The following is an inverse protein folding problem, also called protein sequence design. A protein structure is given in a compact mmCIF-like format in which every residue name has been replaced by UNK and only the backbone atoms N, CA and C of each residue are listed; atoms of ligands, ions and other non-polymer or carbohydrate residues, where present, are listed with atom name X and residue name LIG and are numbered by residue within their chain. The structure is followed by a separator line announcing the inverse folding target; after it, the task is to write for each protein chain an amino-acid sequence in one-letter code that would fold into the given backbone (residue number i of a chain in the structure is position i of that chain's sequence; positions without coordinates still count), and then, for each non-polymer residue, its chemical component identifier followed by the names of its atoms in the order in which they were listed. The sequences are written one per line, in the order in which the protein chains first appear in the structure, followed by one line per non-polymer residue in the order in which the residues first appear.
data_IF_998363036128
#
_entry.id   IF_998363036128
#
_cell.length_a   1.000
_cell.length_b   1.000
_cell.length_c   1.000
_cell.angle_alpha   90.00
_cell.angle_beta   90.00
_cell.angle_gamma   90.00
#
_symmetry.space_group_name_H-M   'P 1'
#
loop_
_entity.id
_entity.type
_entity.pdbx_description
1 polymer ?
#
# COMPACT_ATOMS: atom_id res chain seq x y z
N UNK A 1 13.56 10.21 -3.62
CA UNK A 1 12.64 9.92 -2.14
C UNK A 1 13.20 8.29 -1.79
N UNK A 2 13.08 7.28 -2.04
CA UNK A 2 13.89 6.00 -1.58
C UNK A 2 15.18 6.05 -1.36
N UNK A 3 16.18 6.47 -2.13
CA UNK A 3 17.31 6.16 -2.34
C UNK A 3 17.85 7.12 -0.44
N UNK A 4 17.02 8.12 -0.46
CA UNK A 4 17.46 9.24 0.48
C UNK A 4 16.97 8.75 2.14
N UNK A 5 15.90 7.63 2.01
CA UNK A 5 15.21 7.09 2.93
C UNK A 5 16.32 5.94 3.06
N UNK A 6 16.98 5.21 2.43
CA UNK A 6 17.54 4.01 2.71
C UNK A 6 19.04 4.86 3.42
N UNK A 7 19.99 5.89 3.18
CA UNK A 7 20.36 6.48 3.36
C UNK A 7 20.53 6.63 4.69
N UNK A 8 19.55 7.36 5.17
CA UNK A 8 19.12 7.44 6.78
C UNK A 8 18.67 6.44 7.50
N UNK A 9 18.46 5.53 7.28
CA UNK A 9 18.28 3.79 7.72
C UNK A 9 19.51 3.41 8.08
N UNK A 10 20.66 3.20 7.65
CA UNK A 10 22.10 2.60 7.38
C UNK A 10 22.53 3.35 8.43
N UNK A 11 22.30 4.73 8.63
CA UNK A 11 23.12 5.96 9.42
C UNK A 11 22.46 5.59 11.16
N UNK A 12 21.39 5.58 11.71
CA UNK A 12 20.24 4.75 12.51
C UNK A 12 20.39 3.19 12.70
N UNK A 13 20.74 2.44 11.96
CA UNK A 13 21.31 1.10 12.17
C UNK A 13 19.77 -0.02 12.63
N UNK A 14 19.00 0.67 11.91
CA UNK A 14 17.47 0.13 11.98
C UNK A 14 17.09 -0.85 11.27
N UNK A 15 17.08 -2.57 11.53
CA UNK A 15 16.78 -3.45 10.82
C UNK A 15 15.47 -3.17 10.12
N UNK A 16 15.77 -2.96 9.08
CA UNK A 16 13.94 -2.63 8.33
C UNK A 16 13.49 -4.00 8.33
N UNK A 17 12.08 -4.04 8.87
CA UNK A 17 11.33 -5.07 8.91
C UNK A 17 11.44 -5.54 7.97
N UNK A 18 11.36 -6.89 8.06
CA UNK A 18 11.86 -8.39 7.15
C UNK A 18 10.45 -8.14 6.20
N UNK A 19 9.08 -7.70 6.07
CA UNK A 19 8.63 -7.78 5.24
C UNK A 19 8.47 -6.69 4.31
N UNK A 20 8.90 -5.33 5.07
CA UNK A 20 9.27 -4.14 4.14
C UNK A 20 11.09 -4.52 3.28
N UNK A 21 11.48 -4.89 3.79
CA UNK A 21 12.81 -5.48 3.48
C UNK A 21 12.55 -6.04 1.86
N UNK A 22 11.90 -6.77 1.95
CA UNK A 22 11.69 -7.93 0.98
C UNK A 22 10.82 -6.87 -0.36
N UNK A 23 10.15 -6.24 0.32
CA UNK A 23 9.16 -5.60 -0.21
C UNK A 23 10.19 -4.36 -1.40
N UNK A 24 10.84 -3.92 -0.51
CA UNK A 24 12.01 -2.74 -1.33
C UNK A 24 12.73 -3.27 -1.96
N UNK A 25 13.32 -4.58 -1.84
CA UNK A 25 13.71 -5.22 -2.68
C UNK A 25 12.99 -5.92 -3.89
N UNK A 26 11.85 -6.04 -4.27
CA UNK A 26 10.61 -6.50 -4.89
C UNK A 26 10.55 -5.39 -5.81
N UNK A 27 10.30 -4.32 -5.11
CA UNK A 27 10.12 -3.17 -6.26
C UNK A 27 11.54 -2.36 -6.87
N UNK A 28 12.43 -2.52 -6.55
CA UNK A 28 13.71 -2.51 -6.33
C UNK A 28 14.00 -3.11 -8.54
N UNK A 29 13.46 -4.50 -8.49
CA UNK A 29 13.17 -5.41 -9.78
C UNK A 29 12.59 -4.56 -10.96
N UNK A 30 13.18 -3.93 -11.41
CA UNK A 30 12.03 -3.19 -12.78
C UNK A 30 10.95 -3.90 -13.36
N UNK A 31 9.73 -3.77 -13.85
CA UNK A 31 8.75 -4.22 -14.15
C UNK A 31 7.88 -4.92 -12.94
N UNK A 32 7.72 -4.94 -12.20
CA UNK A 32 6.86 -5.27 -11.04
C UNK A 32 6.57 -4.39 -10.27
N UNK A 33 6.52 -2.71 -10.01
CA UNK A 33 6.94 -2.06 -9.10
C UNK A 33 5.16 -1.24 -8.86
N UNK A 34 4.04 -1.24 -9.37
CA UNK A 34 3.00 -1.25 -9.53
C UNK A 34 1.85 -2.40 -8.54
N UNK A 35 1.92 -3.67 -8.88
CA UNK A 35 1.52 -4.59 -7.96
C UNK A 35 2.22 -4.85 -7.09
N UNK A 36 2.99 -4.58 -6.40
CA UNK A 36 3.73 -4.99 -5.17
C UNK A 36 3.19 -3.75 -4.26
N UNK A 37 3.36 -2.56 -4.90
CA UNK A 37 2.98 -1.06 -4.20
C UNK A 37 1.35 -1.40 -3.70
N UNK A 38 0.65 -2.11 -4.06
CA UNK A 38 -0.79 -2.00 -4.28
C UNK A 38 -1.28 -3.05 -3.19
N UNK A 39 -0.41 -4.47 -3.10
CA UNK A 39 -0.85 -5.48 -2.14
C UNK A 39 0.31 -5.24 -1.37
N UNK A 40 0.95 -3.99 -1.26
CA UNK A 40 1.49 -3.88 0.36
C UNK A 40 0.50 -2.97 0.88
N UNK A 41 -0.04 -2.14 0.17
CA UNK A 41 -1.58 -0.97 0.67
C UNK A 41 -2.51 -1.57 1.03
N UNK A 42 -2.71 -2.57 0.35
CA UNK A 42 -4.61 -3.23 0.83
C UNK A 42 -4.22 -4.30 1.84
N UNK A 43 -2.63 -5.18 2.38
CA UNK A 43 -2.28 -5.34 3.74
C UNK A 43 -2.13 -4.24 4.80
N UNK A 44 -1.81 -3.03 4.51
CA UNK A 44 -1.42 -2.35 5.86
C UNK A 44 -3.28 -1.76 6.41
N UNK A 45 -4.18 -1.55 5.21
CA UNK A 45 -5.03 -1.22 5.07
C UNK A 45 -6.29 -2.25 5.76
N UNK A 46 -5.97 -3.27 5.68
CA UNK A 46 -6.73 -4.64 5.98
C UNK A 46 -7.33 -4.81 5.22
N UNK A 47 -7.22 -4.76 3.69
CA UNK A 47 -8.13 -5.15 2.67
C UNK A 47 -7.77 -6.08 1.69
N UNK A 48 -6.79 -6.94 1.74
CA UNK A 48 -5.95 -8.26 1.26
C UNK A 48 -7.03 -8.98 0.93
N UNK A 49 -8.31 -9.32 1.96
CA UNK A 49 -9.36 -10.78 2.02
C UNK A 49 -10.49 -9.96 0.61
N UNK A 50 -10.39 -8.89 0.39
CA UNK A 50 -10.97 -8.19 -0.69
C UNK A 50 -10.27 -7.63 -2.05
N UNK A 51 -9.13 -7.93 -2.53
CA UNK A 51 -8.39 -7.89 -3.17
C UNK A 51 -9.13 -7.78 -4.72
N UNK A 52 -9.88 -8.85 -4.80
CA UNK A 52 -10.13 -9.21 -6.05
C UNK A 52 -11.67 -8.73 -5.96
N UNK A 53 -12.00 -8.44 -4.86
CA UNK A 53 -13.55 -7.78 -4.53
C UNK A 53 -14.24 -6.37 -5.56
N UNK A 54 -15.18 -6.59 -6.40
CA UNK A 54 -15.73 -4.79 -7.05
C UNK A 54 -15.54 -4.16 -5.76
N UNK A 55 -15.30 -2.84 -5.93
CA UNK A 55 -16.02 -2.09 -4.55
C UNK A 55 -17.78 -1.76 -4.64
N UNK A 56 -18.57 -2.16 -6.05
CA UNK A 56 -19.48 -1.96 -6.17
C UNK A 56 -20.46 -0.28 -5.77
N UNK A 57 -21.41 -0.57 -6.07
CA UNK A 57 -22.15 0.97 -5.82
C UNK A 57 -23.87 1.00 -5.15
N UNK A 58 -24.67 1.74 -5.67
CA UNK A 58 -25.91 1.16 -4.60
C UNK A 58 -26.29 0.42 -5.38
N UNK A 59 -26.03 0.27 -6.60
CA UNK A 59 -27.04 -1.02 -7.53
C UNK A 59 -26.37 -2.35 -7.58
N UNK A 60 -24.93 -2.39 -7.64
CA UNK A 60 -24.35 -3.73 -7.62
C UNK A 60 -23.38 -3.89 -6.23
N UNK A 61 -23.42 -4.79 -5.92
CA UNK A 61 -23.07 -5.27 -4.66
C UNK A 61 -21.20 -5.65 -4.75
N UNK A 62 -20.63 -4.81 -3.89
CA UNK A 62 -19.27 -5.01 -3.76
C UNK A 62 -18.75 -5.33 -2.24
N UNK A 63 -17.63 -4.31 -2.09
CA UNK A 63 -17.01 -4.18 -0.44
C UNK A 63 -18.01 -3.86 0.35
N UNK A 64 -17.93 -3.84 1.87
CA UNK A 64 -18.18 -3.59 2.86
C UNK A 64 -18.60 -2.29 3.14
N UNK A 65 -19.20 -1.09 3.81
CA UNK A 65 -19.25 0.29 3.60
C UNK A 65 -18.05 0.50 4.71
N UNK A 66 -17.48 -0.63 5.72
CA UNK A 66 -16.55 -0.33 6.46
C UNK A 66 -15.05 -0.48 5.74
N UNK A 67 -15.15 -1.08 4.61
CA UNK A 67 -13.84 -1.34 3.76
C UNK A 67 -13.90 -0.35 2.82
N UNK A 68 -15.33 -0.11 2.52
CA UNK A 68 -15.00 1.57 1.75
C UNK A 68 -14.53 2.75 2.47
N UNK A 69 -15.09 2.51 3.55
CA UNK A 69 -14.24 4.01 3.99
C UNK A 69 -12.85 4.21 4.31
N UNK A 70 -12.33 2.51 4.80
CA UNK A 70 -10.99 2.73 4.73
C UNK A 70 -9.88 2.91 3.35
N UNK A 71 -10.16 2.48 2.07
CA UNK A 71 -10.09 2.69 1.19
C UNK A 71 -10.12 4.22 0.59
N UNK A 72 -11.30 5.27 1.02
CA UNK A 72 -11.22 6.31 0.61
C UNK A 72 -10.26 7.49 1.40
N UNK A 73 -10.03 6.49 2.80
CA UNK A 73 -9.58 7.85 3.36
C UNK A 73 -8.20 7.88 3.23
N UNK A 74 -7.80 7.08 2.31
CA UNK A 74 -6.49 6.50 1.58
C UNK A 74 -5.94 7.52 0.24
N UNK A 75 -7.34 7.22 -0.13
CA UNK A 75 -7.26 8.31 -1.88
C UNK A 75 -7.74 10.19 -1.11
N UNK A 76 -8.09 10.46 -0.08
CA UNK A 76 -8.69 11.57 0.42
C UNK A 76 -7.33 12.37 1.38
N UNK A 77 -6.58 11.03 1.82
CA UNK A 77 -4.61 11.70 2.50
C UNK A 77 -4.49 11.94 1.54
N UNK A 78 -4.21 11.20 0.25
CA UNK A 78 -3.34 12.10 -1.11
C UNK A 78 -4.05 13.15 -1.93
N UNK A 79 -5.08 13.64 -1.39
CA UNK A 79 -5.66 14.90 -2.22
C UNK A 79 -5.33 16.59 -0.84
N UNK A 80 -4.97 15.75 0.61
CA UNK A 80 -4.47 16.86 1.26
C UNK A 80 -3.01 17.09 1.13
N UNK A 81 -2.23 16.18 0.82
CA UNK A 81 -0.92 16.22 0.51
C UNK A 81 -0.38 16.80 -0.88
N UNK A 82 -1.42 17.46 -1.60
CA UNK A 82 -0.68 18.66 -2.99
C UNK A 82 -1.27 19.77 -2.48
#
# INVERSE_FOLDING_TARGET
MLAELSKREKEVNIEPDPDIDVFKKAVAWEGREIGVVTDYVLKVLGLEVCSDTMVGDDILKGISGGQRKRLTIEQDTKRFLQ
#
